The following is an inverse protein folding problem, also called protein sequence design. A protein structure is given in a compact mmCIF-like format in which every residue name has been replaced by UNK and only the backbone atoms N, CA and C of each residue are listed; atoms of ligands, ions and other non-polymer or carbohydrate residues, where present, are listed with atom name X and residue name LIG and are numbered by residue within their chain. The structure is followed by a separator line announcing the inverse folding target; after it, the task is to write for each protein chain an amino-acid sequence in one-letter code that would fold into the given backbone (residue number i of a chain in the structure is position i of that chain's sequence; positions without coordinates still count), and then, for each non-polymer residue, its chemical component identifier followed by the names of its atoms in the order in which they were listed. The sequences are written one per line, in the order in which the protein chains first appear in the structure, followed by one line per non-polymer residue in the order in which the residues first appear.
data_IF_809351278607
#
_entry.id   IF_809351278607
#
_cell.length_a   1.000
_cell.length_b   1.000
_cell.length_c   1.000
_cell.angle_alpha   90.00
_cell.angle_beta   90.00
_cell.angle_gamma   90.00
#
_symmetry.space_group_name_H-M   'P 1'
#
loop_
_entity.id
_entity.type
_entity.pdbx_description
1 polymer ?
#
# COMPACT_ATOMS: atom_id res chain seq x y z
N UNK A 1 -3.93 -7.79 19.95
CA UNK A 1 -2.71 -5.98 19.86
C UNK A 1 -3.22 -6.03 18.85
N UNK A 2 -3.36 -4.76 18.38
CA UNK A 2 -3.42 -4.01 17.26
C UNK A 2 -2.15 -3.02 16.85
N UNK A 3 -1.35 -3.49 15.78
CA UNK A 3 -0.82 -2.58 15.41
C UNK A 3 -0.63 -1.72 14.01
N UNK A 4 -0.30 -0.12 14.02
CA UNK A 4 -0.77 0.72 12.50
C UNK A 4 0.67 0.83 11.96
N UNK A 5 0.29 0.52 10.63
CA UNK A 5 1.69 0.34 9.69
C UNK A 5 0.64 2.10 9.08
N UNK A 6 1.70 2.79 8.50
CA UNK A 6 1.36 3.54 7.98
C UNK A 6 2.14 3.97 6.65
N UNK A 7 1.59 3.94 5.75
CA UNK A 7 2.11 4.53 4.56
C UNK A 7 2.50 6.28 4.27
N UNK A 8 4.02 6.12 4.60
CA UNK A 8 4.79 7.69 4.40
C UNK A 8 4.11 8.64 3.16
N UNK A 9 4.56 7.61 1.93
CA UNK A 9 4.83 7.98 0.37
C UNK A 9 2.97 8.81 0.34
N UNK A 10 2.25 7.89 0.43
CA UNK A 10 0.93 7.98 0.17
C UNK A 10 0.34 9.43 1.06
N UNK A 11 0.81 9.49 2.29
CA UNK A 11 0.35 11.38 2.81
C UNK A 11 1.24 12.17 2.57
N UNK A 12 2.27 11.83 2.51
CA UNK A 12 2.96 13.32 1.90
C UNK A 12 2.49 13.28 0.51
N UNK A 13 2.37 12.54 -0.19
CA UNK A 13 1.54 12.91 -1.90
C UNK A 13 0.32 13.53 -1.96
N UNK A 14 -0.61 13.13 -0.55
CA UNK A 14 -1.46 13.26 -0.82
C UNK A 14 -1.53 15.19 -0.22
N UNK A 15 -0.89 15.00 0.93
CA UNK A 15 -0.59 16.47 1.36
C UNK A 15 -0.41 17.52 0.09
N UNK A 16 0.32 17.36 -0.45
CA UNK A 16 1.08 17.93 -1.16
C UNK A 16 0.30 18.37 -2.36
N UNK A 17 -0.36 17.16 -2.89
CA UNK A 17 -1.81 17.49 -3.81
C UNK A 17 -2.53 18.70 -2.96
N UNK A 18 -3.28 19.27 -2.23
CA UNK A 18 -4.03 19.60 -1.29
C UNK A 18 -3.26 21.26 -1.25
N UNK A 19 -1.74 21.60 -1.47
CA UNK A 19 -0.98 22.53 -1.29
C UNK A 19 -1.08 23.09 -2.82
N UNK A 20 -1.36 22.11 -3.71
CA UNK A 20 -1.58 23.11 -5.12
C UNK A 20 0.33 22.51 -6.00
N UNK A 21 0.56 21.09 -5.46
CA UNK A 21 1.14 20.17 -6.12
C UNK A 21 0.65 19.34 -7.14
N UNK A 22 -0.53 19.53 -7.40
CA UNK A 22 -0.94 18.59 -8.79
C UNK A 22 -0.51 19.07 -10.34
N UNK A 23 -0.14 17.94 -10.68
CA UNK A 23 0.51 17.54 -11.94
C UNK A 23 2.24 17.65 -11.68
N UNK A 24 2.87 18.33 -12.93
CA UNK A 24 4.40 18.10 -12.58
C UNK A 24 4.91 20.04 -12.10
N UNK A 25 4.02 20.62 -10.70
CA UNK A 25 4.52 21.48 -10.32
C UNK A 25 6.02 20.65 -9.38
N UNK A 26 7.15 21.81 -9.57
CA UNK A 26 8.06 21.83 -8.72
C UNK A 26 7.68 22.31 -7.60
N UNK A 27 8.49 20.90 -6.23
CA UNK A 27 8.40 21.46 -4.66
C UNK A 27 9.21 22.09 -4.50
N UNK A 28 9.76 22.79 -4.85
CA UNK A 28 10.60 24.18 -4.88
C UNK A 28 9.71 25.26 -5.05
N UNK A 29 8.63 25.34 -5.88
CA UNK A 29 7.65 26.43 -5.61
C UNK A 29 6.29 26.05 -4.86
N UNK A 30 6.40 25.34 -3.91
CA UNK A 30 5.32 25.14 -2.86
C UNK A 30 5.73 24.67 -1.22
N UNK A 31 7.61 24.37 -1.85
CA UNK A 31 7.90 23.60 0.09
C UNK A 31 9.35 25.26 -0.32
N UNK A 32 9.85 25.81 -0.74
CA UNK A 32 10.88 26.42 -0.97
C UNK A 32 11.33 27.93 0.22
N UNK A 33 10.43 27.79 1.28
CA UNK A 33 10.24 28.41 2.48
C UNK A 33 10.18 27.77 3.20
N UNK A 34 10.91 28.21 4.50
CA UNK A 34 10.57 27.65 6.02
C UNK A 34 9.26 27.39 6.43
N UNK A 35 8.60 28.47 6.01
CA UNK A 35 7.03 28.39 6.98
C UNK A 35 6.37 27.83 5.95
N UNK A 36 6.88 27.68 4.17
CA UNK A 36 5.61 26.56 3.74
C UNK A 36 5.81 25.31 3.97
N UNK A 37 7.34 25.04 4.10
CA UNK A 37 7.61 23.58 4.72
C UNK A 37 7.22 23.20 6.40
N UNK A 38 6.81 24.30 7.37
CA UNK A 38 6.47 24.08 8.52
C UNK A 38 4.65 23.85 8.65
N UNK A 39 3.97 24.57 7.47
CA UNK A 39 2.89 24.57 7.19
C UNK A 39 2.14 23.24 6.56
N UNK A 40 3.11 22.86 5.40
CA UNK A 40 2.86 21.39 5.27
C UNK A 40 3.04 19.99 6.35
N UNK A 41 4.28 20.23 6.89
CA UNK A 41 4.64 19.13 8.09
C UNK A 41 3.40 19.44 9.17
N UNK A 42 2.92 20.30 9.29
CA UNK A 42 1.46 20.16 10.33
C UNK A 42 0.76 19.73 9.74
N UNK A 43 0.10 20.20 8.53
CA UNK A 43 -1.09 19.49 7.96
C UNK A 43 -0.81 17.80 7.79
N UNK A 44 -0.05 17.22 7.30
CA UNK A 44 0.29 16.14 7.64
C UNK A 44 0.63 15.48 9.24
N UNK A 45 0.89 16.15 10.06
CA UNK A 45 0.62 15.70 12.00
C UNK A 45 -0.77 15.78 12.05
N UNK A 46 -1.61 16.49 11.38
CA UNK A 46 -2.89 16.64 11.79
C UNK A 46 -3.95 15.76 11.14
N UNK A 47 -3.20 15.37 9.79
CA UNK A 47 -3.95 14.35 8.69
C UNK A 47 -3.94 12.75 9.58
N UNK A 48 -2.70 12.34 10.35
CA UNK A 48 -2.01 11.38 11.00
C UNK A 48 -2.85 11.30 11.90
N UNK A 49 -2.83 12.51 12.90
CA UNK A 49 -3.86 12.35 14.35
C UNK A 49 -4.88 12.28 14.11
N UNK A 50 -5.74 12.55 12.96
CA UNK A 50 -7.07 11.98 13.15
C UNK A 50 -7.26 11.04 12.23
N UNK A 51 -6.58 10.29 11.57
CA UNK A 51 -6.98 9.27 11.16
C UNK A 51 -6.17 8.29 12.30
N UNK A 52 -5.19 8.56 12.82
CA UNK A 52 -4.93 7.83 14.80
C UNK A 52 -6.41 7.72 15.78
N UNK A 53 -6.90 8.88 15.90
CA UNK A 53 -7.58 8.78 16.67
C UNK A 53 -9.00 8.35 16.92
N UNK A 54 -9.38 7.49 15.67
CA UNK A 54 -10.37 6.52 15.35
C UNK A 54 -10.08 5.24 15.50
N UNK A 55 -8.71 4.64 15.82
CA UNK A 55 -8.02 3.40 16.10
C UNK A 55 -8.11 2.94 17.71
N UNK A 56 -7.93 1.89 17.92
CA UNK A 56 -7.59 1.50 19.03
C UNK A 56 -5.90 1.23 19.03
N UNK A 57 -5.98 2.00 20.01
CA UNK A 57 -4.50 1.92 20.32
C UNK A 57 -3.66 0.89 21.62
N UNK A 58 -2.66 0.49 21.72
CA UNK A 58 -2.09 -0.41 21.92
C UNK A 58 -0.59 -1.34 21.36
N UNK A 59 -0.44 -1.21 20.00
CA UNK A 59 0.54 -1.77 19.13
C UNK A 59 1.65 -0.75 18.91
N UNK A 60 2.48 -1.12 17.74
CA UNK A 60 3.58 -0.34 17.29
C UNK A 60 2.85 0.83 16.16
N UNK A 61 3.14 1.50 16.27
CA UNK A 61 3.15 2.38 15.26
C UNK A 61 4.21 2.42 14.27
N UNK A 62 4.33 1.95 12.80
CA UNK A 62 5.26 1.90 11.92
C UNK A 62 4.93 3.13 10.42
N UNK A 63 5.79 3.93 10.52
CA UNK A 63 5.95 5.12 9.24
C UNK A 63 6.92 4.41 8.13
N UNK A 64 6.39 3.95 7.46
CA UNK A 64 7.32 3.23 6.41
C UNK A 64 6.99 4.20 5.19
N UNK A 65 8.30 4.54 4.33
CA UNK A 65 8.43 5.66 3.12
C UNK A 65 9.44 4.68 2.32
N UNK A 66 9.41 4.59 0.84
CA UNK A 66 9.96 4.74 -0.32
C UNK A 66 11.45 5.04 -0.04
N UNK A 67 12.12 4.25 -0.67
CA UNK A 67 13.60 4.19 -1.31
C UNK A 67 13.49 4.22 -2.63
N UNK A 68 14.69 3.89 -3.61
CA UNK A 68 14.99 3.52 -5.14
C UNK A 68 14.57 2.05 -4.92
N UNK A 69 13.06 1.86 -6.14
CA UNK A 69 12.85 0.54 -6.30
C UNK A 69 13.62 -0.61 -6.79
N UNK A 70 13.55 -1.45 -6.21
CA UNK A 70 14.57 -2.90 -6.94
C UNK A 70 13.30 -3.21 -8.80
N UNK A 71 11.68 -2.78 -8.30
CA UNK A 71 11.68 -3.06 -9.82
C UNK A 71 11.84 -2.35 -11.14
N UNK A 72 12.33 -1.16 -10.82
CA UNK A 72 12.97 -0.30 -11.53
C UNK A 72 14.09 -1.04 -12.67
N UNK A 73 14.44 -2.27 -11.93
CA UNK A 73 15.57 -3.31 -13.00
C UNK A 73 14.68 -4.51 -13.70
N UNK A 74 13.56 -4.36 -13.10
CA UNK A 74 12.35 -5.49 -14.50
C UNK A 74 12.59 -4.76 -15.39
N UNK A 75 13.02 -6.07 -16.34
CA UNK A 75 12.63 -5.09 -17.65
C UNK A 75 11.36 -5.30 -17.99
N UNK A 76 10.57 -4.31 -19.55
CA UNK A 76 9.56 -3.77 -19.83
C UNK A 76 9.64 -4.09 -20.74
N UNK A 77 8.44 -4.63 -21.71
CA UNK A 77 9.14 -3.98 -23.34
C UNK A 77 8.20 -2.54 -23.45
N UNK A 78 9.25 -1.84 -23.83
CA UNK A 78 8.60 -0.27 -24.67
C UNK A 78 8.98 0.56 -23.41
N UNK A 79 9.56 0.11 -22.43
CA UNK A 79 10.18 0.81 -21.01
C UNK A 79 10.60 0.28 -20.14
N UNK A 80 10.44 0.86 -19.02
CA UNK A 80 10.50 0.57 -17.30
C UNK A 80 9.93 0.73 -16.39
N UNK A 81 9.83 -0.12 -15.44
CA UNK A 81 8.67 0.56 -14.61
C UNK A 81 8.52 2.28 -13.98
N UNK A 82 7.26 2.53 -14.08
CA UNK A 82 7.27 3.72 -14.12
C UNK A 82 7.77 4.59 -14.57
N UNK A 83 8.10 4.21 -16.16
CA UNK A 83 8.81 5.25 -16.62
C UNK A 83 8.09 6.38 -17.43
N UNK A 84 6.81 6.37 -17.71
CA UNK A 84 5.20 7.47 -17.93
C UNK A 84 5.48 8.40 -17.01
N UNK A 85 6.11 8.02 -15.60
CA UNK A 85 6.41 9.35 -15.01
C UNK A 85 7.17 10.22 -15.44
N UNK A 86 6.79 10.76 -16.39
CA UNK A 86 8.03 12.07 -16.75
C UNK A 86 8.23 12.73 -15.55
N UNK A 87 9.91 12.39 -15.31
CA UNK A 87 10.83 13.20 -14.56
C UNK A 87 11.01 14.60 -15.50
N UNK A 88 10.13 15.64 -15.26
CA UNK A 88 10.35 17.13 -15.89
C UNK A 88 11.59 16.98 -15.04
N UNK A 89 13.04 17.29 -16.13
CA UNK A 89 14.12 16.95 -15.74
C UNK A 89 14.49 18.37 -14.47
N UNK A 90 13.22 19.43 -14.73
CA UNK A 90 13.64 20.95 -14.31
C UNK A 90 12.84 20.61 -12.99
N UNK A 91 12.06 19.52 -12.58
CA UNK A 91 11.58 19.21 -11.41
C UNK A 91 12.45 19.03 -10.10
N UNK A 92 12.76 19.83 -9.27
CA UNK A 92 13.58 19.24 -7.93
C UNK A 92 12.82 18.59 -6.56
N UNK A 93 12.61 16.99 -6.73
CA UNK A 93 11.82 16.45 -5.97
C UNK A 93 12.63 16.20 -4.40
N UNK A 94 14.17 17.11 -4.44
CA UNK A 94 14.80 16.68 -3.33
C UNK A 94 14.17 17.47 -1.66
N UNK A 95 13.70 18.00 -1.83
CA UNK A 95 13.12 18.94 -0.43
C UNK A 95 11.98 17.83 0.13
N UNK A 96 11.34 17.61 -1.12
CA UNK A 96 10.14 16.32 -0.58
C UNK A 96 10.18 15.79 -0.32
N UNK A 97 11.35 15.00 -0.57
CA UNK A 97 11.64 13.39 -0.18
C UNK A 97 12.45 13.86 1.00
N UNK A 98 13.41 15.33 1.05
CA UNK A 98 14.27 15.30 2.60
C UNK A 98 13.48 15.50 3.30
N UNK A 99 11.99 16.63 3.27
CA UNK A 99 10.92 16.28 4.73
C UNK A 99 10.06 15.02 4.58
N UNK A 100 9.99 14.08 4.21
CA UNK A 100 9.73 13.18 4.24
C UNK A 100 10.44 12.41 5.08
N UNK A 101 11.52 12.09 4.77
CA UNK A 101 12.84 11.66 5.64
C UNK A 101 13.24 11.95 6.83
N UNK A 102 13.48 13.40 7.22
CA UNK A 102 13.51 14.06 7.95
C UNK A 102 12.20 14.10 9.51
N UNK A 103 10.50 14.14 8.66
CA UNK A 103 9.73 13.63 9.12
C UNK A 103 9.76 12.31 10.25
N UNK A 104 9.92 11.40 8.90
CA UNK A 104 9.86 10.08 9.51
C UNK A 104 11.43 10.01 11.08
N UNK A 105 11.93 10.59 10.97
CA UNK A 105 13.01 10.55 11.68
C UNK A 105 12.71 11.01 13.11
N UNK A 106 12.02 12.26 12.78
CA UNK A 106 11.50 12.68 14.27
C UNK A 106 10.48 12.08 14.73
N UNK A 107 9.19 11.28 13.81
CA UNK A 107 8.22 10.58 14.66
C UNK A 107 9.39 9.07 15.05
N UNK A 108 10.06 8.80 14.65
CA UNK A 108 10.75 7.25 15.39
C UNK A 108 11.53 8.00 16.84
N UNK A 109 11.86 9.60 17.04
CA UNK A 109 12.14 10.11 18.55
C UNK A 109 10.99 10.07 19.41
N UNK A 110 10.19 10.04 18.63
CA UNK A 110 8.82 10.53 19.63
C UNK A 110 8.21 8.67 20.00
N UNK A 111 9.08 7.75 18.98
CA UNK A 111 8.87 6.26 19.68
C UNK A 111 7.61 5.61 18.40
N UNK A 112 7.97 6.49 17.50
CA UNK A 112 7.13 5.30 16.25
C UNK A 112 7.74 4.76 15.77
N UNK A 113 8.29 3.62 14.94
CA UNK A 113 8.75 3.22 14.32
C UNK A 113 9.31 3.63 12.44
N UNK A 114 10.39 4.29 12.31
CA UNK A 114 10.76 5.04 10.99
C UNK A 114 11.51 3.75 10.42
N UNK A 115 10.27 3.13 9.09
CA UNK A 115 11.05 2.31 8.34
C UNK A 115 11.23 2.36 6.93
N UNK A 116 12.55 2.82 6.58
CA UNK A 116 13.10 2.82 5.24
C UNK A 116 14.48 1.80 4.91
N UNK A 117 14.34 1.21 3.41
CA UNK A 117 15.15 0.19 3.52
C UNK A 117 15.98 0.64 1.87
N UNK A 118 16.87 0.68 1.56
CA UNK A 118 17.50 0.71 0.18
C UNK A 118 16.90 -0.09 -0.79
N UNK A 119 16.31 -0.05 -1.99
CA UNK A 119 15.75 -0.79 -3.17
C UNK A 119 14.59 -1.20 -2.77
N UNK A 120 14.04 -0.88 -1.71
CA UNK A 120 12.47 -1.24 -0.72
C UNK A 120 11.32 -0.27 -1.56
N UNK A 121 10.49 0.02 -1.97
CA UNK A 121 9.33 0.22 -1.92
C UNK A 121 8.90 0.43 -0.57
N UNK A 122 7.52 1.41 -0.35
CA UNK A 122 7.03 1.75 1.19
C UNK A 122 6.07 0.51 1.58
N UNK A 123 5.83 -0.12 0.35
CA UNK A 123 4.54 -1.05 0.14
C UNK A 123 5.16 -2.64 0.42
N UNK A 124 6.48 -2.67 0.37
CA UNK A 124 7.17 -3.97 0.09
C UNK A 124 7.52 -3.81 2.06
N UNK A 125 8.04 -2.42 2.59
CA UNK A 125 8.16 -3.06 4.27
C UNK A 125 6.38 -3.24 4.58
N UNK A 126 5.62 -2.16 3.95
CA UNK A 126 4.09 -2.55 4.68
C UNK A 126 3.89 -3.97 4.95
N UNK A 127 4.29 -4.66 3.48
CA UNK A 127 3.78 -6.36 3.42
C UNK A 127 4.69 -6.92 4.91
N UNK A 128 5.71 -6.50 4.60
CA UNK A 128 6.94 -7.50 6.13
C UNK A 128 6.89 -7.39 6.98
N UNK A 129 6.41 -5.97 7.65
CA UNK A 129 5.71 -5.64 9.00
C UNK A 129 4.77 -6.23 9.25
N UNK A 130 3.54 -6.49 8.15
CA UNK A 130 1.93 -6.46 8.34
C UNK A 130 2.71 -8.55 8.35
N UNK A 131 3.34 -8.87 7.65
CA UNK A 131 3.16 -10.66 7.67
C UNK A 131 4.19 -10.79 8.59
N UNK A 132 5.27 -10.18 9.42
CA UNK A 132 6.01 -10.69 10.58
C UNK A 132 4.90 -10.39 11.73
N UNK A 133 4.11 -8.94 12.29
CA UNK A 133 3.06 -9.08 13.36
C UNK A 133 2.21 -10.24 13.34
N UNK A 134 1.34 -10.20 12.39
CA UNK A 134 0.37 -11.26 12.54
C UNK A 134 0.81 -12.77 12.33
N UNK A 135 1.96 -13.07 12.10
CA UNK A 135 2.93 -14.43 12.63
C UNK A 135 3.29 -14.59 13.80
N UNK A 136 3.73 -13.11 14.55
CA UNK A 136 3.62 -13.01 16.11
C UNK A 136 1.97 -12.94 16.69
N UNK A 137 1.03 -13.24 16.02
CA UNK A 137 0.04 -13.28 16.64
C UNK A 137 -1.29 -12.31 17.45
N UNK A 138 -0.12 -10.84 16.23
CA UNK A 138 -1.01 -9.53 16.21
C UNK A 138 -1.72 -9.08 15.30
N UNK A 139 -2.52 -8.43 15.32
CA UNK A 139 -3.64 -7.46 14.19
C UNK A 139 -3.21 -6.47 13.85
N UNK A 140 -3.05 -5.96 12.08
CA UNK A 140 -2.42 -5.05 11.67
C UNK A 140 -3.54 -3.64 10.92
N UNK A 141 -3.14 -2.99 11.03
CA UNK A 141 -3.95 -2.09 9.95
C UNK A 141 -3.03 -0.96 9.65
N UNK A 142 -3.61 -0.91 7.98
CA UNK A 142 -2.50 -0.05 7.15
C UNK A 142 -3.42 0.89 6.50
N UNK A 143 -2.69 2.19 6.97
CA UNK A 143 -3.33 3.70 7.01
C UNK A 143 -2.91 3.89 4.90
N UNK A 144 -3.57 3.90 4.60
CA UNK A 144 -3.43 4.47 2.91
C UNK A 144 -4.49 4.28 1.81
N UNK A 145 -4.24 5.29 1.02
CA UNK A 145 -5.05 5.27 -0.16
C UNK A 145 -4.88 4.35 -1.41
N UNK A 146 -4.15 4.07 -1.44
CA UNK A 146 -3.38 3.11 -2.32
C UNK A 146 -3.76 2.03 -2.49
N UNK A 147 -4.64 1.46 -4.10
CA UNK A 147 -5.38 0.43 -3.81
C UNK A 147 -4.69 -0.70 -4.27
N UNK A 148 -3.48 -1.04 -4.10
CA UNK A 148 -2.62 -1.77 -4.04
C UNK A 148 -2.17 -2.90 -3.13
N UNK A 149 -1.72 -1.66 -2.11
CA UNK A 149 -2.11 -1.75 -0.78
C UNK A 149 -3.27 -2.96 -0.47
N UNK A 150 -4.25 -3.12 -0.95
CA UNK A 150 -5.56 -3.94 -0.69
C UNK A 150 -5.57 -5.04 -0.91
N UNK A 151 -4.32 -6.36 -1.69
CA UNK A 151 -3.71 -7.26 -1.70
C UNK A 151 -2.88 -7.49 -0.14
N UNK A 152 -2.98 -6.56 0.53
CA UNK A 152 -2.31 -6.68 2.13
C UNK A 152 -3.62 -6.75 3.04
N UNK A 153 -5.08 -7.20 2.38
CA UNK A 153 -5.99 -6.98 3.41
C UNK A 153 -6.14 -8.95 3.68
N UNK A 154 -5.77 -9.51 4.42
CA UNK A 154 -5.52 -10.72 4.84
C UNK A 154 -5.52 -11.29 6.15
N UNK A 155 -5.79 -12.64 6.36
CA UNK A 155 -5.88 -13.80 6.82
C UNK A 155 -4.56 -14.19 7.29
N UNK A 156 -4.02 -14.72 8.16
CA UNK A 156 -3.02 -15.36 8.41
C UNK A 156 -3.31 -15.97 9.89
N UNK A 157 -3.22 -17.18 9.97
CA UNK A 157 -3.93 -17.96 10.84
C UNK A 157 -5.51 -17.03 11.64
N UNK A 158 -5.85 -16.75 12.62
CA UNK A 158 -6.50 -16.21 13.62
C UNK A 158 -6.55 -14.64 13.38
N UNK A 159 -5.28 -13.95 12.84
CA UNK A 159 -4.67 -12.60 13.10
C UNK A 159 -5.03 -12.25 11.57
N UNK A 160 -5.13 -10.79 11.25
CA UNK A 160 -5.86 -10.42 10.32
C UNK A 160 -5.05 -8.85 10.06
N UNK A 161 -4.96 -8.42 8.83
CA UNK A 161 -4.26 -7.41 8.23
C UNK A 161 -5.40 -6.60 7.68
N UNK A 162 -5.68 -5.17 8.02
CA UNK A 162 -6.90 -4.32 7.14
C UNK A 162 -6.27 -3.53 6.39
N UNK A 163 -6.70 -2.66 5.40
CA UNK A 163 -6.00 -1.93 4.99
C UNK A 163 -7.33 -0.41 5.01
N UNK A 164 -7.02 1.09 5.78
CA UNK A 164 -8.12 1.70 5.54
C UNK A 164 -7.36 2.92 4.73
N UNK A 165 -8.38 3.64 4.21
CA UNK A 165 -8.31 4.71 3.26
C UNK A 165 -9.39 5.82 4.50
N UNK A 166 -8.94 6.52 5.16
CA UNK A 166 -9.87 7.45 5.81
C UNK A 166 -10.08 8.75 5.97
N UNK A 167 -9.52 8.53 4.49
CA UNK A 167 -9.23 10.38 3.51
C UNK A 167 -10.09 10.22 2.24
N UNK A 168 -10.71 9.44 1.63
CA UNK A 168 -11.83 9.51 1.02
C UNK A 168 -13.33 10.27 1.58
N UNK A 169 -14.00 10.84 0.51
CA UNK A 169 -15.29 10.94 0.97
C UNK A 169 -16.17 9.99 1.80
N UNK A 170 -15.85 8.78 1.38
CA UNK A 170 -16.18 7.45 1.49
C UNK A 170 -15.11 6.52 2.58
N UNK A 171 -14.82 7.05 3.41
CA UNK A 171 -13.89 5.85 4.19
C UNK A 171 -14.04 4.25 3.79
N UNK A 172 -12.81 4.64 3.46
CA UNK A 172 -12.90 2.72 2.34
C UNK A 172 -11.73 1.96 3.36
N UNK A 173 -12.81 0.93 3.31
CA UNK A 173 -11.78 -0.51 4.65
C UNK A 173 -11.84 -1.55 3.94
N UNK A 174 -10.91 -1.95 2.98
CA UNK A 174 -10.37 -3.48 2.49
C UNK A 174 -9.97 -4.30 3.85
N UNK A 175 -10.99 -5.24 3.98
CA UNK A 175 -10.75 -6.62 4.80
C UNK A 175 -10.57 -7.68 4.24
N UNK A 176 -10.35 -9.35 4.46
CA UNK A 176 -9.83 -10.23 4.34
C UNK A 176 -11.51 -10.63 3.98
N UNK A 177 -11.29 -11.61 3.21
CA UNK A 177 -13.14 -12.09 2.66
C UNK A 177 -13.13 -13.14 4.15
N UNK A 178 -14.48 -13.06 3.75
CA UNK A 178 -14.88 -13.66 5.44
C UNK A 178 -14.96 -12.93 6.60
N UNK A 179 -14.93 -11.36 6.42
CA UNK A 179 -14.66 -10.56 7.87
C UNK A 179 -15.67 -10.48 8.32
N UNK A 180 -16.84 -10.32 7.47
CA UNK A 180 -18.16 -10.22 8.33
C UNK A 180 -18.82 -11.55 9.43
N UNK A 181 -18.67 -12.66 8.32
CA UNK A 181 -18.99 -13.83 9.37
C UNK A 181 -17.85 -13.68 10.82
N UNK A 182 -17.05 -13.66 10.06
CA UNK A 182 -15.95 -13.63 11.86
C UNK A 182 -16.17 -12.43 12.87
N UNK A 183 -16.68 -11.34 12.03
CA UNK A 183 -16.86 -10.30 13.09
C UNK A 183 -18.43 -10.81 13.45
N UNK A 184 -19.73 -11.50 13.32
CA UNK A 184 -20.85 -11.62 13.22
C UNK A 184 -20.66 -12.75 14.34
N UNK A 185 -19.21 -13.87 14.74
CA UNK A 185 -19.16 -14.50 15.99
C UNK A 185 -18.76 -13.96 17.29
N UNK A 186 -19.25 -13.71 17.71
CA UNK A 186 -19.49 -13.58 19.35
C UNK A 186 -18.34 -14.32 20.18
N UNK A 187 -17.43 -15.43 19.28
CA UNK A 187 -16.50 -16.24 20.19
C UNK A 187 -15.07 -15.25 19.21
N UNK A 188 -15.28 -14.57 17.98
CA UNK A 188 -14.04 -14.38 17.37
C UNK A 188 -13.44 -13.07 18.32
N UNK A 189 -12.14 -12.88 17.90
CA UNK A 189 -11.38 -11.80 18.79
C UNK A 189 -11.59 -10.77 17.60
N UNK A 190 -12.55 -10.80 16.44
CA UNK A 190 -12.32 -9.97 15.68
C UNK A 190 -13.49 -8.70 15.96
N UNK A 191 -14.14 -9.09 17.30
CA UNK A 191 -15.06 -8.10 18.17
C UNK A 191 -14.63 -6.60 18.54
N UNK A 192 -13.15 -7.20 18.18
CA UNK A 192 -11.92 -5.91 18.98
C UNK A 192 -11.35 -4.93 18.22
N UNK A 193 -12.16 -4.66 17.25
CA UNK A 193 -12.26 -3.58 16.40
C UNK A 193 -13.22 -2.22 16.75
N UNK A 194 -12.32 -1.35 17.29
CA UNK A 194 -13.40 0.00 18.02
C UNK A 194 -12.53 1.20 17.16
N UNK A 195 -13.59 1.04 16.25
CA UNK A 195 -14.02 2.30 15.70
C UNK A 195 -14.82 3.18 16.09
N UNK A 196 -14.50 3.31 17.12
CA UNK A 196 -15.75 4.19 18.06
C UNK A 196 -16.91 4.04 18.64
N UNK A 197 -17.10 2.75 19.13
CA UNK A 197 -17.97 2.03 19.70
C UNK A 197 -19.30 1.03 18.81
N UNK A 198 -18.36 0.81 17.90
CA UNK A 198 -19.22 -0.33 16.85
C UNK A 198 -18.43 -1.79 17.44
N UNK A 199 -18.25 -1.98 18.42
CA UNK A 199 -17.41 -3.13 18.64
C UNK A 199 -18.63 -4.17 19.67
N UNK A 200 -19.48 -4.17 19.24
CA UNK A 200 -20.84 -5.12 19.54
C UNK A 200 -20.95 -5.86 18.07
N UNK A 201 -21.16 -7.00 18.30
CA UNK A 201 -21.03 -7.85 17.22
C UNK A 201 -22.82 -8.25 16.65
N UNK A 202 -23.38 -7.34 16.43
CA UNK A 202 -24.61 -6.90 16.02
C UNK A 202 -24.78 -6.14 14.67
N UNK A 203 -25.67 -7.42 14.10
CA UNK A 203 -26.68 -7.12 12.82
C UNK A 203 -26.82 -5.32 12.58
N UNK A 204 -27.53 -4.62 13.25
CA UNK A 204 -27.82 -3.46 12.97
C UNK A 204 -26.69 -2.40 13.22
N UNK A 205 -25.76 -2.94 14.23
CA UNK A 205 -24.64 -1.48 13.88
C UNK A 205 -23.59 -1.87 13.00
N UNK A 206 -23.41 -3.13 12.44
CA UNK A 206 -22.43 -3.31 11.49
C UNK A 206 -23.56 -2.93 10.13
N UNK A 207 -24.42 -2.57 10.27
CA UNK A 207 -25.69 -1.99 9.00
C UNK A 207 -25.35 -0.41 8.88
N UNK A 208 -25.00 -0.07 10.26
CA UNK A 208 -24.85 1.34 10.54
C UNK A 208 -22.99 1.78 10.08
N UNK A 209 -22.62 1.21 10.45
CA UNK A 209 -20.99 1.05 10.14
C UNK A 209 -20.72 0.95 8.70
N UNK A 210 -21.71 0.11 7.82
CA UNK A 210 -21.91 0.39 6.70
C UNK A 210 -22.06 1.13 5.79
N UNK A 211 -23.02 1.93 6.45
CA UNK A 211 -23.61 3.21 5.98
C UNK A 211 -22.43 4.20 5.61
N UNK A 212 -21.50 4.44 6.95
CA UNK A 212 -20.46 5.02 6.98
C UNK A 212 -19.05 5.25 6.50
N UNK A 213 -18.74 3.63 6.64
CA UNK A 213 -17.25 3.21 5.82
C UNK A 213 -17.70 1.98 4.90
N UNK A 214 -17.02 2.71 3.53
CA UNK A 214 -17.29 1.08 2.79
C UNK A 214 -16.75 0.60 2.81
N UNK A 215 -17.25 -0.87 2.91
CA UNK A 215 -16.34 -2.00 3.30
C UNK A 215 -16.28 -2.97 2.39
N UNK A 216 -15.32 -2.89 1.90
CA UNK A 216 -14.60 -4.19 0.97
C UNK A 216 -14.01 -5.48 0.80
N UNK A 217 -14.76 -6.64 1.05
CA UNK A 217 -14.00 -7.88 1.35
C UNK A 217 -12.63 -8.40 0.00
N UNK A 218 -11.62 -8.92 0.46
CA UNK A 218 -10.77 -9.04 -0.41
C UNK A 218 -10.30 -10.24 -0.64
N UNK A 219 -10.37 -10.77 -1.80
CA UNK A 219 -9.09 -11.88 -1.91
C UNK A 219 -8.27 -11.52 -2.64
N UNK A 220 -6.88 -11.25 -1.67
CA UNK A 220 -5.66 -11.11 -2.41
C UNK A 220 -5.66 -11.35 -3.74
N UNK A 221 -5.68 -13.11 -3.75
CA UNK A 221 -5.04 -14.15 -5.01
C UNK A 221 -5.88 -12.91 -6.03
N UNK A 222 -7.41 -12.98 -5.79
CA UNK A 222 -8.20 -12.87 -6.97
C UNK A 222 -7.99 -11.33 -7.40
N UNK A 223 -7.51 -10.13 -6.18
CA UNK A 223 -7.57 -9.24 -6.62
C UNK A 223 -6.13 -8.98 -7.77
N UNK A 224 -5.02 -9.51 -7.18
CA UNK A 224 -4.12 -9.56 -7.96
C UNK A 224 -3.79 -9.99 -9.27
N UNK A 225 -5.00 -11.53 -9.50
CA UNK A 225 -4.43 -11.89 -10.89
C UNK A 225 -5.51 -10.75 -11.84
N UNK A 226 -6.46 -10.29 -11.08
CA UNK A 226 -7.02 -9.09 -11.78
C UNK A 226 -6.25 -7.94 -12.38
N UNK A 227 -5.55 -7.73 -11.69
CA UNK A 227 -4.33 -6.44 -11.90
C UNK A 227 -3.64 -7.38 -12.44
N UNK A 228 -2.89 -8.49 -12.26
CA UNK A 228 -1.49 -8.85 -13.60
C UNK A 228 -2.30 -9.31 -15.10
N UNK A 229 -3.50 -9.82 -14.98
CA UNK A 229 -4.31 -9.66 -16.71
C UNK A 229 -4.48 -8.23 -17.05
N UNK A 230 -5.37 -7.35 -16.18
CA UNK A 230 -4.91 -5.67 -16.71
C UNK A 230 -4.08 -4.61 -17.36
N UNK A 231 -3.11 -5.14 -16.00
CA UNK A 231 -2.36 -4.46 -16.21
C UNK A 231 -2.06 -3.26 -15.44
N UNK A 232 -0.87 -1.99 -15.07
CA UNK A 232 -0.87 -1.21 -14.20
C UNK A 232 -0.53 0.47 -15.22
N UNK A 233 -1.75 1.01 -15.89
CA UNK A 233 -0.90 2.29 -16.58
C UNK A 233 0.20 3.56 -15.52
N UNK A 234 -0.68 3.15 -14.68
CA UNK A 234 0.29 4.19 -13.34
C UNK A 234 1.57 4.35 -13.14
N UNK A 235 1.92 2.54 -13.21
CA UNK A 235 3.29 1.77 -12.91
C UNK A 235 3.67 1.92 -14.45
N UNK A 236 3.35 2.04 -15.31
CA UNK A 236 3.79 1.72 -17.59
C UNK A 236 3.88 0.36 -17.38
N UNK A 237 2.81 -0.46 -16.34
CA UNK A 237 2.64 -2.08 -16.87
C UNK A 237 2.02 -2.73 -17.46
N UNK A 238 1.99 -2.61 -18.93
CA UNK A 238 1.07 -3.28 -19.65
C UNK A 238 0.51 -4.60 -19.18
N UNK A 239 -0.99 -4.65 -19.62
CA UNK A 239 -1.61 -6.06 -19.40
C UNK A 239 -0.89 -7.56 -19.71
N UNK A 240 -1.78 -8.65 -19.55
CA UNK A 240 -1.01 -9.76 -20.10
C UNK A 240 -1.05 -9.69 -21.70
N UNK A 241 -1.96 -9.10 -22.59
CA UNK A 241 -1.72 -9.01 -23.57
C UNK A 241 -2.73 -8.13 -24.04
N UNK A 242 -2.08 -7.15 -25.30
CA UNK A 242 -2.54 -5.89 -26.07
C UNK A 242 -3.12 -5.98 -27.81
N UNK A 243 -3.80 -6.04 -28.16
CA UNK A 243 -4.36 -6.09 -29.29
C UNK A 243 -3.78 -4.64 -30.07
N UNK A 244 -3.26 -4.08 -30.98
CA UNK A 244 -2.59 -3.08 -32.30
C UNK A 244 -3.91 -2.31 -33.05
N UNK A 245 -4.91 -1.50 -32.69
CA UNK A 245 -5.88 -1.41 -34.06
C UNK A 245 -6.03 0.11 -34.56
N UNK A 246 -4.93 0.60 -35.19
CA UNK A 246 -4.80 1.61 -36.23
C UNK A 246 -3.96 2.40 -34.36
N UNK A 247 -4.36 3.24 -34.18
CA UNK A 247 -3.67 3.96 -32.94
C UNK A 247 -4.32 4.06 -31.36
N UNK A 248 -5.50 2.75 -31.83
CA UNK A 248 -5.86 2.24 -30.12
C UNK A 248 -5.23 0.74 -29.66
N UNK A 249 -5.39 1.01 -28.45
CA UNK A 249 -4.76 -0.26 -27.91
C UNK A 249 -5.41 -0.70 -27.31
N UNK A 250 -6.19 -2.01 -27.31
CA UNK A 250 -7.19 -2.62 -26.36
C UNK A 250 -6.54 -3.73 -25.84
N UNK A 251 -6.81 -3.65 -24.70
CA UNK A 251 -5.86 -4.74 -23.34
C UNK A 251 -7.18 -5.39 -22.96
N UNK A 252 -6.56 -6.19 -21.64
CA UNK A 252 -7.95 -7.10 -20.72
C UNK A 252 -8.35 -5.96 -20.22
N UNK A 253 -9.66 -5.70 -20.28
CA UNK A 253 -10.07 -4.51 -19.64
C UNK A 253 -10.28 -5.44 -17.72
N UNK A 254 -10.75 -4.62 -16.88
CA UNK A 254 -10.84 -5.55 -15.87
C UNK A 254 -12.49 -6.57 -15.55
N UNK A 255 -13.56 -5.77 -16.30
CA UNK A 255 -14.34 -6.93 -16.73
C UNK A 255 -14.13 -7.91 -17.32
N UNK A 256 -13.22 -7.75 -18.41
CA UNK A 256 -12.99 -9.69 -18.89
C UNK A 256 -11.92 -10.19 -18.40
N UNK A 257 -11.04 -9.33 -17.25
CA UNK A 257 -10.24 -10.09 -16.54
C UNK A 257 -10.90 -11.12 -15.16
N UNK A 258 -12.02 -10.65 -14.66
CA UNK A 258 -13.36 -11.20 -13.85
C UNK A 258 -13.88 -12.31 -14.84
N UNK A 259 -14.15 -12.27 -15.87
CA UNK A 259 -14.51 -13.26 -16.96
C UNK A 259 -13.60 -14.42 -16.14
N UNK A 260 -12.26 -14.03 -16.43
CA UNK A 260 -10.96 -14.89 -16.94
C UNK A 260 -10.98 -15.56 -15.86
N UNK A 261 -10.95 -14.75 -14.36
CA UNK A 261 -11.03 -15.07 -12.53
C UNK A 261 -12.64 -16.30 -12.34
N UNK A 262 -13.65 -15.83 -12.94
CA UNK A 262 -14.77 -17.14 -12.94
C UNK A 262 -14.36 -18.48 -13.38
N UNK A 263 -14.07 -18.10 -14.92
CA UNK A 263 -13.11 -19.55 -15.48
C UNK A 263 -12.66 -20.20 -14.71
N UNK A 264 -11.17 -20.18 -13.93
CA UNK A 264 -10.71 -20.08 -13.21
C UNK A 264 -10.84 -20.86 -12.24
N UNK A 265 -11.95 -20.19 -11.10
CA UNK A 265 -12.75 -21.33 -10.26
C UNK A 265 -13.37 -22.83 -10.73
N UNK A 266 -13.27 -23.18 -11.89
CA UNK A 266 -13.81 -24.13 -12.19
C UNK A 266 -12.69 -25.02 -12.68
N UNK A 267 -11.93 -24.43 -12.90
CA UNK A 267 -10.15 -25.68 -13.34
C UNK A 267 -9.93 -26.03 -11.79
N UNK A 268 -8.54 -27.22 -11.92
CA UNK A 268 -7.81 -27.60 -11.04
C UNK A 268 -6.79 -26.54 -10.40
N UNK A 269 -6.84 -25.81 -10.82
CA UNK A 269 -6.02 -24.74 -10.25
C UNK A 269 -6.26 -23.82 -9.31
N UNK A 270 -8.04 -23.85 -9.19
CA UNK A 270 -9.14 -22.38 -8.28
C UNK A 270 -8.50 -22.47 -6.96
N UNK A 271 -7.58 -23.13 -6.29
CA UNK A 271 -7.30 -23.28 -4.87
C UNK A 271 -5.87 -22.96 -4.95
N UNK A 272 -5.02 -22.90 -5.78
CA UNK A 272 -3.90 -23.23 -5.74
C UNK A 272 -3.18 -21.68 -5.15
N UNK A 273 -1.97 -21.56 -4.94
CA UNK A 273 -1.75 -20.12 -4.19
C UNK A 273 -0.84 -19.87 -5.82
N UNK A 274 -0.64 -18.87 -6.42
CA UNK A 274 0.32 -17.94 -7.43
C UNK A 274 1.57 -18.33 -7.72
N UNK A 275 2.43 -18.55 -6.20
CA UNK A 275 3.28 -19.15 -6.24
C UNK A 275 3.49 -20.36 -7.09
N UNK A 276 2.40 -21.16 -6.99
CA UNK A 276 2.81 -22.52 -7.27
C UNK A 276 2.36 -22.26 -9.19
N UNK A 277 1.40 -21.49 -9.02
CA UNK A 277 0.82 -21.24 -10.65
C UNK A 277 1.69 -20.52 -11.72
N UNK A 278 2.36 -19.77 -11.05
CA UNK A 278 3.07 -18.97 -12.22
C UNK A 278 4.46 -19.35 -12.85
N UNK A 279 4.78 -21.06 -12.08
CA UNK A 279 5.86 -21.87 -12.43
C UNK A 279 5.06 -23.17 -13.38
N UNK A 280 3.55 -23.09 -13.49
CA UNK A 280 2.95 -23.96 -14.07
C UNK A 280 2.53 -23.59 -15.52
N UNK A 281 3.38 -24.50 -16.35
CA UNK A 281 3.65 -23.90 -17.56
C UNK A 281 1.90 -24.08 -18.27
N UNK A 282 1.09 -25.57 -18.03
CA UNK A 282 0.04 -25.55 -18.48
C UNK A 282 -1.08 -24.93 -18.17
N UNK A 283 -0.90 -23.91 -16.71
CA UNK A 283 -1.64 -22.98 -16.11
C UNK A 283 -1.60 -21.10 -16.77
N UNK A 284 -0.68 -21.53 -17.46
CA UNK A 284 -0.08 -20.41 -18.15
C UNK A 284 -0.92 -19.78 -19.77
N UNK A 285 -0.22 -21.44 -20.25
CA UNK A 285 -0.70 -21.20 -21.55
C UNK A 285 -2.15 -21.44 -21.59
N UNK A 286 -3.11 -21.93 -20.43
CA UNK A 286 -4.45 -21.35 -20.69
C UNK A 286 -5.24 -19.98 -20.02
N UNK A 287 -4.05 -19.57 -19.25
CA UNK A 287 -4.70 -17.88 -19.13
C UNK A 287 -4.50 -17.31 -20.33
N UNK A 288 -2.92 -17.05 -21.22
CA UNK A 288 -2.40 -16.78 -22.25
C UNK A 288 -3.67 -17.06 -23.53
N UNK A 289 -3.93 -17.90 -23.59
CA UNK A 289 -5.14 -18.77 -24.78
C UNK A 289 -6.29 -17.80 -24.65
N UNK A 290 -6.68 -17.96 -23.32
CA UNK A 290 -8.05 -17.64 -22.55
C UNK A 290 -8.21 -16.03 -22.77
N UNK A 291 -7.39 -14.91 -22.67
CA UNK A 291 -6.84 -13.54 -22.98
C UNK A 291 -6.82 -13.29 -24.40
N UNK A 292 -6.36 -14.11 -24.83
CA UNK A 292 -5.71 -13.33 -26.39
C UNK A 292 -7.19 -13.98 -27.25
N UNK A 293 -7.88 -14.69 -27.03
CA UNK A 293 -9.11 -15.13 -27.50
C UNK A 293 -10.35 -14.23 -27.20
N UNK A 294 -10.47 -14.01 -25.71
CA UNK A 294 -10.59 -12.27 -25.54
C UNK A 294 -10.88 -11.26 -26.32
N UNK A 295 -9.48 -11.55 -26.54
CA UNK A 295 -9.82 -9.99 -27.43
C UNK A 295 -9.83 -10.28 -29.30
N UNK A 296 -10.30 -11.24 -29.51
CA UNK A 296 -10.22 -11.68 -30.71
C UNK A 296 -9.45 -11.88 -31.30
N UNK A 297 -8.24 -12.10 -31.24
CA UNK A 297 -6.45 -11.85 -31.59
C UNK A 297 -6.38 -13.43 -32.16
N UNK A 298 -5.19 -13.51 -32.82
CA UNK A 298 -4.91 -14.71 -33.22
C UNK A 298 -3.97 -15.60 -32.44
N UNK A 299 -4.59 -16.78 -31.33
CA UNK A 299 -4.04 -17.75 -30.70
C UNK A 299 -3.23 -18.50 -31.25
N UNK A 300 -1.86 -18.44 -31.61
CA UNK A 300 -0.89 -19.01 -31.96
C UNK A 300 0.13 -19.27 -30.40
N UNK A 301 0.85 -20.42 -30.65
CA UNK A 301 1.83 -20.71 -29.79
C UNK A 301 2.91 -19.52 -29.59
N UNK A 302 3.61 -19.08 -30.27
CA UNK A 302 4.33 -17.51 -29.77
C UNK A 302 3.65 -16.78 -29.32
N UNK A 303 2.52 -16.09 -29.31
CA UNK A 303 1.56 -15.24 -29.12
C UNK A 303 1.29 -15.78 -27.76
N UNK A 304 1.16 -17.13 -26.97
CA UNK A 304 0.67 -17.61 -25.84
C UNK A 304 1.82 -17.10 -25.00
N UNK A 305 2.91 -17.72 -25.21
CA UNK A 305 4.24 -17.43 -24.87
C UNK A 305 4.79 -16.75 -24.74
N UNK A 306 4.52 -15.58 -25.38
CA UNK A 306 4.67 -13.72 -24.93
C UNK A 306 3.83 -13.30 -24.29
N UNK A 307 2.35 -13.82 -23.94
CA UNK A 307 1.64 -13.69 -23.08
C UNK A 307 1.93 -14.40 -21.86
N UNK A 308 2.65 -15.29 -21.65
CA UNK A 308 2.99 -16.05 -20.44
C UNK A 308 3.56 -15.49 -19.85
N UNK A 309 4.96 -14.60 -20.43
CA UNK A 309 6.20 -14.23 -20.29
C UNK A 309 5.85 -12.68 -19.54
N UNK A 310 4.62 -12.28 -20.34
CA UNK A 310 3.88 -10.90 -19.50
C UNK A 310 3.32 -11.20 -18.12
N UNK A 311 2.89 -12.08 -18.21
CA UNK A 311 1.92 -12.66 -17.00
C UNK A 311 2.96 -13.01 -15.62
N UNK A 312 4.45 -13.83 -15.46
CA UNK A 312 5.58 -13.28 -15.25
C UNK A 312 6.00 -12.40 -14.61
N UNK A 313 5.50 -11.83 -15.54
CA UNK A 313 6.60 -10.17 -15.68
C UNK A 313 5.35 -9.25 -14.50
N UNK A 314 4.25 -9.23 -14.99
CA UNK A 314 3.24 -8.35 -13.81
C UNK A 314 2.95 -9.32 -11.88
N UNK A 315 3.51 -10.31 -12.33
CA UNK A 315 3.05 -11.31 -11.32
C UNK A 315 4.64 -10.81 -10.31
N UNK A 316 5.55 -11.21 -10.61
CA UNK A 316 6.99 -9.85 -10.30
C UNK A 316 6.65 -8.42 -9.85
N UNK A 317 6.17 -7.96 -10.35
CA UNK A 317 5.49 -6.10 -10.26
C UNK A 317 4.75 -5.89 -9.16
N UNK A 318 3.84 -6.46 -9.33
CA UNK A 318 2.44 -6.65 -8.77
C UNK A 318 2.36 -7.10 -7.28
N UNK A 319 2.79 -8.81 -7.39
CA UNK A 319 2.75 -9.36 -5.93
C UNK A 319 3.49 -9.16 -5.00
N UNK A 320 2.55 -8.80 -3.85
CA UNK A 320 3.26 -8.10 -2.80
C UNK A 320 4.13 -9.32 -2.06
N UNK A 321 4.88 -9.82 -1.75
CA UNK A 321 5.37 -11.15 -1.35
C UNK A 321 6.48 -11.27 -1.44
N UNK A 322 7.00 -12.24 -0.50
CA UNK A 322 8.61 -12.88 -0.12
C UNK A 322 9.27 -13.11 -1.23
N UNK A 323 8.43 -13.74 -2.22
CA UNK A 323 8.60 -14.94 -3.04
C UNK A 323 8.94 -14.14 -4.07
N UNK A 324 9.04 -12.80 -4.77
CA UNK A 324 9.10 -11.92 -5.61
C UNK A 324 9.96 -11.04 -5.05
N UNK A 325 10.03 -10.81 -4.37
CA UNK A 325 11.16 -9.59 -3.61
C UNK A 325 12.47 -10.20 -3.61
N UNK A 326 13.40 -9.75 -4.63
CA UNK A 326 14.82 -9.98 -4.64
C UNK A 326 15.54 -10.38 -2.97
N UNK A 327 16.64 -10.64 -2.85
CA UNK A 327 17.06 -11.55 -1.97
C UNK A 327 17.97 -10.60 -0.83
N UNK A 328 18.30 -9.72 -1.36
CA UNK A 328 19.61 -8.29 -1.07
C UNK A 328 18.14 -7.84 -0.39
N UNK A 329 17.05 -7.35 -0.93
CA UNK A 329 15.75 -6.08 -0.36
C UNK A 329 15.22 -7.16 0.49
N UNK A 330 15.08 -7.99 0.96
CA UNK A 330 14.59 -8.81 2.20
C UNK A 330 15.68 -8.95 3.31
N UNK A 331 16.89 -9.51 3.17
CA UNK A 331 17.82 -9.41 4.06
C UNK A 331 17.86 -7.69 4.54
N UNK A 332 17.97 -6.69 3.62
CA UNK A 332 17.83 -5.28 4.37
C UNK A 332 16.49 -4.90 5.11
N UNK A 333 15.44 -5.58 4.69
CA UNK A 333 13.96 -5.56 5.54
C UNK A 333 14.34 -6.04 6.61
N UNK A 334 14.55 -7.30 6.91
CA UNK A 334 14.47 -8.34 7.82
C UNK A 334 15.84 -7.63 9.04
N UNK A 335 16.67 -7.09 8.95
CA UNK A 335 17.35 -6.01 9.21
C UNK A 335 16.47 -4.86 10.12
N UNK A 336 16.16 -4.32 9.57
CA UNK A 336 15.31 -3.13 9.65
C UNK A 336 14.60 -3.35 10.75
N UNK A 337 13.39 -4.60 10.36
CA UNK A 337 12.49 -5.28 11.11
C UNK A 337 13.02 -5.99 12.66
N UNK A 338 14.42 -6.58 12.78
CA UNK A 338 14.84 -6.28 14.06
C UNK A 338 15.50 -5.17 14.38
N UNK A 339 15.57 -4.29 13.69
CA UNK A 339 16.12 -2.90 14.31
C UNK A 339 15.20 -2.26 15.32
N UNK A 340 13.82 -1.80 14.70
CA UNK A 340 12.36 -1.59 14.69
C UNK A 340 11.79 -1.90 16.05
N UNK A 341 11.89 -3.85 16.41
CA UNK A 341 11.41 -4.76 17.04
C UNK A 341 12.43 -4.32 18.55
N UNK A 342 13.35 -3.87 18.18
CA UNK A 342 14.55 -3.91 19.16
C UNK A 342 14.05 -2.52 19.84
N UNK A 343 13.47 -1.75 19.01
CA UNK A 343 13.17 -0.21 19.71
C UNK A 343 11.79 -0.43 21.19
N UNK A 344 12.12 0.64 22.15
CA UNK A 344 11.24 -0.11 23.22
C UNK A 344 10.05 -0.12 22.80
N UNK A 345 9.39 -0.91 23.32
CA UNK A 345 7.68 -0.77 22.91
C UNK A 345 7.11 0.04 23.88
N UNK A 346 6.48 1.10 23.07
CA UNK A 346 5.96 2.34 23.73
C UNK A 346 4.59 2.09 23.76
N UNK A 347 3.62 1.50 24.40
CA UNK A 347 1.97 1.99 24.45
C UNK A 347 1.89 3.29 23.44
N UNK A 348 0.77 2.71 22.61
CA UNK A 348 0.31 4.37 21.73
C UNK A 348 -0.89 4.13 22.97
N UNK A 349 -0.69 5.47 23.90
CA UNK A 349 -1.63 5.81 24.73
C UNK A 349 -2.31 7.31 24.13
N UNK A 350 -3.22 7.74 24.10
CA UNK A 350 -4.16 9.08 23.84
C UNK A 350 -3.03 10.11 24.30
N UNK A 351 -2.28 10.13 25.09
CA UNK A 351 -1.29 11.26 25.35
C UNK A 351 -0.18 11.54 24.34
N UNK A 352 0.13 10.51 23.27
CA UNK A 352 1.03 10.33 22.05
C UNK A 352 0.57 10.99 20.78
N UNK A 353 -0.83 10.54 20.75
CA UNK A 353 -1.65 11.18 20.00
C UNK A 353 -1.90 13.04 20.20
N UNK A 354 -1.87 12.85 21.40
CA UNK A 354 -1.70 14.46 21.83
C UNK A 354 -0.12 14.52 22.26
N UNK A 355 0.27 14.05 22.15
CA UNK A 355 2.01 14.65 21.85
C UNK A 355 2.41 14.76 19.92
N UNK A 356 2.00 14.08 19.20
CA UNK A 356 1.48 14.19 17.83
C UNK A 356 0.57 15.89 17.54
N UNK A 357 -0.28 15.71 18.47
CA UNK A 357 -1.05 17.00 18.78
C UNK A 357 -0.35 18.27 18.84
N UNK A 358 0.39 17.97 20.24
CA UNK A 358 0.89 18.84 20.66
C UNK A 358 2.15 19.45 20.30
N UNK A 359 3.04 18.59 19.46
CA UNK A 359 4.28 19.16 18.58
C UNK A 359 3.27 19.85 17.38
N UNK A 360 2.60 20.22 18.06
CA UNK A 360 2.36 21.51 17.12
C UNK A 360 3.91 22.65 16.65
N UNK A 361 3.96 21.98 15.42
CA UNK A 361 5.41 22.67 15.21
C UNK A 361 5.22 24.30 14.82
N UNK A 362 4.43 24.73 15.00
CA UNK A 362 3.99 25.64 14.38
C UNK A 362 3.20 27.06 15.71
N UNK A 363 2.73 26.47 16.44
CA UNK A 363 1.86 27.45 16.90
C UNK A 363 2.53 27.91 17.90
N UNK A 364 4.05 27.84 18.21
CA UNK A 364 5.35 29.33 18.66
C UNK A 364 5.77 30.00 18.32
N UNK A 365 5.33 30.76 18.09
CA UNK A 365 6.09 32.30 17.72
C UNK A 365 6.82 32.71 19.01
N UNK A 366 6.79 31.55 19.61
CA UNK A 366 7.11 31.49 21.01
C UNK A 366 8.03 30.80 21.90
N UNK A 367 8.19 29.63 20.90
CA UNK A 367 9.10 28.22 21.09
C UNK A 367 10.37 28.57 20.94
N UNK A 368 11.08 28.20 21.99
CA UNK A 368 12.73 28.16 22.41
C UNK A 368 13.14 27.95 21.06
N UNK A 369 13.99 28.48 20.30
CA UNK A 369 15.04 28.29 19.14
C UNK A 369 15.55 27.69 19.25
N UNK A 370 15.19 26.14 19.98
CA UNK A 370 15.93 25.00 20.49
C UNK A 370 15.05 23.83 19.61
N UNK A 371 14.07 24.10 19.01
CA UNK A 371 13.20 23.48 18.10
C UNK A 371 12.85 23.99 16.60
N UNK A 372 13.80 24.04 15.97
CA UNK A 372 13.82 23.77 14.56
C UNK A 372 14.21 22.30 14.15
N UNK A 373 13.14 21.98 13.80
CA UNK A 373 13.50 20.78 12.56
C UNK A 373 14.29 20.58 11.91
N UNK A 374 14.44 21.82 10.95
CA UNK A 374 15.23 22.11 10.13
C UNK A 374 16.49 22.70 9.82
N UNK A 375 16.88 22.84 11.24
CA UNK A 375 17.89 23.79 12.08
C UNK A 375 19.59 22.50 11.60
N UNK A 376 19.72 21.53 11.21
CA UNK A 376 20.58 20.42 11.12
C UNK A 376 20.52 19.98 9.42
N UNK A 377 19.46 20.77 8.48
CA UNK A 377 19.86 21.11 7.19
C UNK A 377 20.39 22.29 6.47
N UNK A 378 20.61 22.50 7.09
CA UNK A 378 21.83 23.70 6.40
C UNK A 378 23.57 23.46 6.23
#
# INVERSE_FOLDING_TARGET
MINILIDGNYIFHKTFGVFGGYGNKNPMDILGTSNEQSMFIRKISTDLTSSLRSIPTGGRLVFAADSRSWRKDVEIEGGGYKSNRVKDEEVDWSVFFNLLTSYGEHLEKMGFIFSKVNGAEGDDLLYFWADYLTSKGENCIIISGDKDLHQLARWKQDNWTIVWNANSKNNILSVPKGWEEKWLNKNSEVSVFDMGSIMDPDKEKLKEFKKRVDVNEISPRDFVFVKMLVGDRGDAVPGIWEVKNGSKIQGVTPKKAEVVLESLQTTKWAKLPFSDLIDDDEFLEWTAGYCIRLLKDIDSKENREKAANNLRRNYKLMWLDKTVIPSEVISGTIEELKRGISLEKKSITLDRVKIIEGTNWVSSQNAPSQFDPFKDFN
#
